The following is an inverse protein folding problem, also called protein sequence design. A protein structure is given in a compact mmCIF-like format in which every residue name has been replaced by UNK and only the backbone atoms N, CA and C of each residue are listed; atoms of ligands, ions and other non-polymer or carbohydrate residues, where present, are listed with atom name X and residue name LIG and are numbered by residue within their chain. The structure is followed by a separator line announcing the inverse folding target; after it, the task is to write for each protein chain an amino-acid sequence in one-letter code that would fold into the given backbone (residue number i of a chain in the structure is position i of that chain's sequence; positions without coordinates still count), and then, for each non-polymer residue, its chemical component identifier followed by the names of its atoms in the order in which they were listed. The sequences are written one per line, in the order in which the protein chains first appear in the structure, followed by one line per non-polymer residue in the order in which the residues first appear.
data_IF_392573668286
#
_entry.id   IF_392573668286
#
_cell.length_a   1.000
_cell.length_b   1.000
_cell.length_c   1.000
_cell.angle_alpha   90.00
_cell.angle_beta   90.00
_cell.angle_gamma   90.00
#
_symmetry.space_group_name_H-M   'P 1'
#
loop_
_entity.id
_entity.type
_entity.pdbx_description
1 polymer ?
#
# COMPACT_ATOMS: atom_id res chain seq x y z
N UNK A 1 -30.64 31.44 19.44
CA UNK A 1 -30.89 30.87 18.13
C UNK A 1 -30.12 30.36 17.08
N UNK A 2 -29.55 29.13 16.74
CA UNK A 2 -28.12 29.66 15.55
C UNK A 2 -29.43 29.91 14.48
N UNK A 3 -28.73 31.64 13.81
CA UNK A 3 -29.11 32.02 12.58
C UNK A 3 -29.44 30.91 11.59
N UNK A 4 -30.37 30.75 10.24
CA UNK A 4 -30.55 30.11 9.32
C UNK A 4 -29.24 29.79 8.33
N UNK A 5 -28.54 31.10 8.27
CA UNK A 5 -26.88 30.42 7.76
C UNK A 5 -26.15 29.72 8.53
N UNK A 6 -26.03 29.49 9.78
CA UNK A 6 -25.13 28.72 10.60
C UNK A 6 -25.42 27.23 10.67
N UNK A 7 -26.74 27.05 10.15
CA UNK A 7 -27.33 25.49 10.13
C UNK A 7 -27.05 25.01 8.77
N UNK A 8 -26.97 25.94 7.71
CA UNK A 8 -26.51 25.71 5.94
C UNK A 8 -25.30 25.10 6.24
N UNK A 9 -24.51 25.95 6.79
CA UNK A 9 -23.11 26.19 7.02
C UNK A 9 -22.45 24.44 7.56
N UNK A 10 -22.85 24.58 8.67
CA UNK A 10 -22.96 23.11 9.30
C UNK A 10 -23.11 21.27 8.43
N UNK A 11 -24.27 21.74 7.79
CA UNK A 11 -24.69 20.64 6.86
C UNK A 11 -23.43 20.56 6.03
N UNK A 12 -23.29 21.83 5.65
CA UNK A 12 -22.10 22.04 4.14
C UNK A 12 -20.91 21.44 4.77
N UNK A 13 -20.73 21.38 5.74
CA UNK A 13 -19.10 21.12 6.57
C UNK A 13 -19.54 19.55 6.73
N UNK A 14 -20.48 18.91 7.06
CA UNK A 14 -20.69 17.58 7.29
C UNK A 14 -20.79 16.68 6.12
N UNK A 15 -21.02 17.41 5.15
CA UNK A 15 -21.31 17.40 3.45
C UNK A 15 -19.96 16.75 3.09
N UNK A 16 -18.93 17.76 3.33
CA UNK A 16 -18.09 17.82 2.40
C UNK A 16 -16.81 17.22 3.11
N UNK A 17 -17.34 16.80 4.56
CA UNK A 17 -16.32 16.04 5.56
C UNK A 17 -16.91 14.42 5.17
N UNK A 18 -18.18 13.76 4.46
CA UNK A 18 -18.18 12.46 4.03
C UNK A 18 -17.75 12.60 2.92
N UNK A 19 -17.23 12.61 1.97
CA UNK A 19 -17.34 12.78 0.74
C UNK A 19 -15.46 12.59 0.36
N UNK A 20 -14.28 13.33 1.48
CA UNK A 20 -13.58 13.05 2.30
C UNK A 20 -13.20 11.39 2.44
N UNK A 21 -14.10 10.97 3.55
CA UNK A 21 -14.13 9.77 4.28
C UNK A 21 -14.01 8.28 3.37
N UNK A 22 -14.99 8.83 2.32
CA UNK A 22 -15.24 7.86 1.26
C UNK A 22 -14.29 7.48 0.57
N UNK A 23 -13.47 8.71 -0.45
CA UNK A 23 -12.58 8.84 -0.71
C UNK A 23 -10.81 8.33 -0.19
N UNK A 24 -10.74 8.14 0.90
CA UNK A 24 -10.01 7.76 1.84
C UNK A 24 -10.14 6.26 1.79
N UNK A 25 -11.32 5.63 1.91
CA UNK A 25 -12.01 4.23 2.21
C UNK A 25 -11.77 3.57 0.86
N UNK A 26 -12.09 3.75 -0.51
CA UNK A 26 -11.81 3.53 -1.39
C UNK A 26 -10.20 2.70 -2.31
N UNK A 27 -9.16 4.08 -1.64
CA UNK A 27 -7.91 3.19 -1.58
C UNK A 27 -7.41 2.47 -0.61
N UNK A 28 -7.97 2.95 0.52
CA UNK A 28 -7.59 1.16 1.58
C UNK A 28 -8.52 0.08 0.97
N UNK A 29 -9.31 0.01 0.56
CA UNK A 29 -10.37 -0.83 -0.51
C UNK A 29 -9.62 -1.93 -1.49
N UNK A 30 -8.90 -0.83 -2.02
CA UNK A 30 -7.96 -1.22 -3.09
C UNK A 30 -7.05 -1.59 -2.66
N UNK A 31 -6.34 -0.82 -1.50
CA UNK A 31 -5.14 -1.68 -0.80
C UNK A 31 -5.32 -3.20 -0.15
N UNK A 32 -6.05 -3.39 0.70
CA UNK A 32 -6.83 -4.92 0.91
C UNK A 32 -7.21 -5.81 0.52
N UNK A 33 -7.13 -5.49 -1.30
CA UNK A 33 -7.92 -6.37 -2.19
C UNK A 33 -6.37 -6.56 -2.67
N UNK A 34 -5.36 -5.38 -2.83
CA UNK A 34 -4.24 -6.21 -3.78
C UNK A 34 -3.03 -7.33 -2.70
N UNK A 35 -3.35 -7.26 -1.37
CA UNK A 35 -2.99 -7.64 -0.58
C UNK A 35 -3.59 -9.02 -0.41
N UNK A 36 -5.16 -9.07 -0.03
CA UNK A 36 -5.99 -10.30 -0.76
C UNK A 36 -5.03 -11.30 -1.86
N UNK A 37 -4.66 -10.42 -2.93
CA UNK A 37 -4.17 -11.39 -4.08
C UNK A 37 -2.82 -11.87 -3.81
N UNK A 38 -2.22 -10.89 -3.26
CA UNK A 38 -0.86 -11.20 -2.71
C UNK A 38 -0.39 -12.63 -2.08
N UNK A 39 -1.85 -12.69 -0.60
CA UNK A 39 -1.48 -13.38 -0.04
C UNK A 39 -2.31 -14.64 -1.03
N UNK A 40 -3.11 -14.88 -1.50
CA UNK A 40 -3.83 -16.09 -2.13
C UNK A 40 -2.70 -16.50 -2.93
N UNK A 41 -1.94 -16.07 -3.81
CA UNK A 41 -0.86 -16.27 -4.51
C UNK A 41 0.22 -17.23 -3.40
N UNK A 42 0.72 -16.54 -2.33
CA UNK A 42 1.39 -17.24 -1.64
C UNK A 42 1.30 -18.73 -0.75
N UNK A 43 -0.42 -18.33 -0.17
CA UNK A 43 -1.33 -19.39 0.05
C UNK A 43 -1.19 -20.50 -1.04
N UNK A 44 -1.29 -20.84 -2.35
CA UNK A 44 -1.47 -21.49 -3.03
C UNK A 44 -0.50 -22.50 -2.98
N UNK A 45 -1.27 -23.95 -2.89
CA UNK A 45 -0.84 -25.00 -2.61
C UNK A 45 0.22 -25.38 -1.58
N UNK A 46 -0.35 -25.03 -0.55
CA UNK A 46 0.26 -24.78 1.19
C UNK A 46 -0.85 -26.27 2.02
N UNK A 47 -0.18 -27.50 2.29
CA UNK A 47 -0.91 -28.63 2.65
C UNK A 47 -0.64 -28.28 4.54
N UNK A 48 0.63 -27.91 4.68
CA UNK A 48 0.90 -28.57 6.09
C UNK A 48 -0.23 -28.12 6.83
N UNK A 49 -0.32 -29.22 7.87
CA UNK A 49 -1.67 -28.48 8.91
C UNK A 49 -1.35 -27.60 9.92
N UNK A 50 -0.28 -27.69 10.40
CA UNK A 50 0.52 -26.66 10.89
C UNK A 50 0.54 -25.02 10.64
N UNK A 51 0.85 -25.03 9.38
CA UNK A 51 0.99 -23.37 8.78
C UNK A 51 -0.74 -23.30 8.56
N UNK A 52 -1.13 -24.28 7.72
CA UNK A 52 -2.59 -24.11 7.63
C UNK A 52 -3.17 -23.16 8.97
N UNK A 53 -3.17 -23.96 9.79
CA UNK A 53 -3.84 -23.20 11.48
C UNK A 53 -3.06 -22.18 11.74
N UNK A 54 -2.27 -21.73 11.75
CA UNK A 54 -1.41 -20.81 11.77
C UNK A 54 -1.64 -19.23 10.87
N UNK A 55 -1.64 -19.61 9.76
CA UNK A 55 -2.67 -18.66 8.56
C UNK A 55 -4.29 -18.37 8.95
N UNK A 56 -4.88 -19.46 9.54
CA UNK A 56 -6.30 -19.22 9.68
C UNK A 56 -6.76 -18.68 10.84
N UNK A 57 -5.88 -18.67 11.81
CA UNK A 57 -5.88 -17.95 13.00
C UNK A 57 -5.75 -16.21 13.11
N UNK A 58 -4.72 -15.66 12.11
CA UNK A 58 -4.27 -14.33 11.43
C UNK A 58 -6.12 -14.20 10.76
N UNK A 59 -6.63 -15.37 9.86
CA UNK A 59 -7.48 -14.77 9.11
C UNK A 59 -9.00 -14.49 9.55
N UNK A 60 -9.04 -15.31 11.07
CA UNK A 60 -10.31 -15.43 11.63
C UNK A 60 -10.66 -13.83 11.64
N UNK A 61 -10.27 -12.75 12.31
CA UNK A 61 -11.05 -11.29 12.30
C UNK A 61 -11.34 -10.76 11.20
N UNK A 62 -10.82 -10.99 10.06
CA UNK A 62 -10.86 -10.59 8.84
C UNK A 62 -12.10 -10.36 8.28
N UNK A 63 -13.13 -11.00 8.17
CA UNK A 63 -14.50 -10.62 7.98
C UNK A 63 -15.02 -9.49 8.78
N UNK A 64 -14.87 -9.68 9.92
CA UNK A 64 -15.12 -8.70 10.47
C UNK A 64 -14.28 -7.04 10.28
N UNK A 65 -13.47 -7.06 10.24
CA UNK A 65 -12.45 -6.20 10.21
C UNK A 65 -13.03 -5.72 8.84
N UNK A 66 -13.81 -6.06 7.75
CA UNK A 66 -13.73 -5.72 6.90
C UNK A 66 -15.66 -5.08 6.68
N UNK A 67 -16.04 -5.42 7.28
CA UNK A 67 -17.50 -5.42 7.36
C UNK A 67 -17.88 -4.08 8.34
N UNK A 68 -16.88 -4.04 9.12
CA UNK A 68 -16.87 -2.85 10.35
C UNK A 68 -15.96 -1.82 9.61
N UNK A 69 -15.82 -1.98 8.40
CA UNK A 69 -14.81 -0.65 7.68
C UNK A 69 -13.24 -0.91 8.49
N UNK A 70 -12.46 -1.46 9.01
CA UNK A 70 -11.21 -1.66 9.87
C UNK A 70 -10.37 -2.18 9.17
N UNK A 71 -10.50 -1.08 7.86
CA UNK A 71 -9.41 -1.64 6.56
C UNK A 71 -8.14 -1.68 6.40
N UNK A 72 -7.44 -0.78 7.53
CA UNK A 72 -6.31 -1.05 8.42
C UNK A 72 -6.08 -2.15 8.96
N UNK A 73 -6.76 -3.02 9.46
CA UNK A 73 -6.42 -4.30 10.53
C UNK A 73 -6.77 -5.38 9.58
N UNK A 74 -7.71 -5.00 8.72
CA UNK A 74 -7.71 -6.30 7.75
C UNK A 74 -6.52 -6.17 6.73
N UNK A 75 -5.57 -5.25 6.44
CA UNK A 75 -4.18 -5.11 5.19
C UNK A 75 -3.27 -5.73 6.69
N UNK A 76 -3.33 -5.49 7.97
CA UNK A 76 -2.69 -6.13 8.61
C UNK A 76 -2.49 -7.73 8.97
N UNK A 77 -3.74 -7.68 8.84
CA UNK A 77 -4.20 -9.39 9.13
C UNK A 77 -3.42 -10.31 7.96
N UNK A 78 -3.87 -9.42 6.87
CA UNK A 78 -3.75 -10.34 5.62
C UNK A 78 -2.00 -10.66 5.48
N UNK A 79 -1.27 -9.50 5.72
CA UNK A 79 0.55 -9.48 5.83
C UNK A 79 0.89 -10.79 6.67
N UNK A 80 0.30 -10.56 8.21
CA UNK A 80 0.79 -11.81 9.08
C UNK A 80 0.15 -13.16 8.38
N UNK A 81 -0.46 -12.95 7.96
CA UNK A 81 -1.06 -14.26 7.15
C UNK A 81 -0.15 -14.67 5.92
N UNK A 82 -0.07 -13.52 5.10
CA UNK A 82 1.17 -13.97 4.22
C UNK A 82 2.44 -14.47 4.80
N UNK A 83 2.48 -13.76 5.98
CA UNK A 83 4.05 -14.12 6.14
C UNK A 83 4.04 -15.91 6.52
N UNK A 84 3.34 -15.87 7.06
CA UNK A 84 2.73 -17.70 7.53
C UNK A 84 2.85 -18.24 6.73
N UNK A 85 2.23 -18.15 5.74
CA UNK A 85 3.05 -18.90 4.22
C UNK A 85 3.87 -19.38 4.30
N UNK A 86 4.89 -18.61 4.55
CA UNK A 86 6.63 -18.98 4.43
C UNK A 86 7.90 -18.89 5.70
N UNK A 87 7.16 -18.35 6.32
CA UNK A 87 7.77 -18.84 8.11
C UNK A 87 6.89 -18.94 8.81
N UNK A 88 7.57 -19.00 10.19
CA UNK A 88 7.00 -19.46 11.50
C UNK A 88 6.75 -18.52 12.31
N UNK A 89 5.36 -18.17 12.87
CA UNK A 89 5.92 -17.01 14.01
C UNK A 89 5.46 -15.84 14.15
N UNK A 90 6.02 -14.40 14.74
CA UNK A 90 5.41 -13.34 14.31
C UNK A 90 6.61 -13.08 13.14
N UNK A 91 6.36 -11.33 12.38
CA UNK A 91 7.01 -10.89 11.66
C UNK A 91 8.34 -10.28 12.35
N UNK A 92 9.87 -10.29 12.06
CA UNK A 92 10.13 -9.38 12.90
C UNK A 92 10.08 -7.54 12.53
N UNK A 93 10.17 -6.75 13.56
CA UNK A 93 9.91 -5.44 13.45
C UNK A 93 10.26 -4.95 12.00
N UNK A 94 11.52 -5.19 11.66
CA UNK A 94 11.59 -4.43 10.50
C UNK A 94 10.74 -4.78 9.21
N UNK A 95 10.48 -6.10 9.46
CA UNK A 95 9.74 -6.98 8.21
C UNK A 95 8.23 -6.16 8.94
N UNK A 96 7.46 -6.18 9.62
CA UNK A 96 5.88 -5.36 9.72
C UNK A 96 6.44 -3.71 9.55
N UNK A 97 7.12 -3.39 9.60
CA UNK A 97 7.14 -2.26 9.64
C UNK A 97 7.37 -1.84 8.35
N UNK A 98 7.97 -2.72 7.13
CA UNK A 98 8.23 -2.84 5.81
C UNK A 98 6.93 -3.17 5.48
N UNK A 99 6.36 -4.22 5.52
CA UNK A 99 4.97 -4.42 5.24
C UNK A 99 3.80 -3.73 5.61
N UNK A 100 4.22 -3.18 6.73
CA UNK A 100 2.67 -1.85 6.18
C UNK A 100 2.80 -0.72 5.81
N UNK A 101 4.17 -0.41 5.06
CA UNK A 101 4.01 0.11 3.96
C UNK A 101 3.33 0.65 2.71
N UNK A 102 3.14 1.36 1.57
CA UNK A 102 2.65 1.05 0.38
C UNK A 102 3.02 2.42 -0.11
N UNK A 103 2.99 2.61 -1.38
CA UNK A 103 3.14 3.56 -2.45
C UNK A 103 2.11 3.89 -3.09
N UNK A 104 1.71 4.91 -3.42
CA UNK A 104 0.38 5.18 -4.25
C UNK A 104 1.15 6.72 -5.08
N UNK A 105 0.35 6.55 -6.19
CA UNK A 105 0.53 7.70 -7.19
C UNK A 105 -0.24 8.53 -6.95
N UNK A 106 0.07 9.53 -7.13
CA UNK A 106 -0.93 11.28 -7.38
C UNK A 106 -2.64 10.58 -8.37
N UNK A 107 -1.82 10.15 -9.50
CA UNK A 107 -2.57 9.63 -10.69
C UNK A 107 -2.52 8.04 -10.50
N UNK A 108 -3.43 7.43 -11.14
CA UNK A 108 -3.34 6.16 -11.55
C UNK A 108 -3.54 6.33 -13.17
N UNK A 109 -3.71 7.02 -13.81
CA UNK A 109 -3.25 7.68 -15.42
C UNK A 109 -2.43 9.10 -15.11
N UNK A 110 -1.56 8.81 -15.74
CA UNK A 110 -0.18 9.80 -15.85
C UNK A 110 0.05 10.35 -17.06
N UNK A 111 -0.16 11.41 -17.35
CA UNK A 111 0.13 12.09 -18.75
C UNK A 111 1.44 12.37 -18.94
N UNK A 112 2.16 11.61 -19.72
CA UNK A 112 3.59 11.73 -20.60
C UNK A 112 3.80 13.20 -20.47
N UNK A 113 3.01 14.26 -20.61
CA UNK A 113 2.96 15.53 -20.72
C UNK A 113 3.70 16.40 -19.43
N UNK A 114 3.26 15.83 -18.41
CA UNK A 114 3.69 16.17 -17.19
C UNK A 114 5.31 16.06 -16.45
N UNK A 115 5.71 15.27 -17.80
CA UNK A 115 7.38 15.21 -16.92
C UNK A 115 7.83 14.00 -15.46
N UNK A 116 6.72 14.29 -14.94
CA UNK A 116 7.23 13.78 -13.57
C UNK A 116 5.78 13.19 -12.81
N UNK A 117 6.32 12.07 -12.12
CA UNK A 117 5.20 11.30 -11.77
C UNK A 117 5.33 12.07 -10.20
N UNK A 118 4.21 12.10 -9.53
CA UNK A 118 4.40 12.30 -8.03
C UNK A 118 3.73 10.86 -7.17
N UNK A 119 4.69 10.61 -6.40
CA UNK A 119 4.35 9.47 -5.73
C UNK A 119 4.14 10.03 -4.04
N UNK A 120 3.44 9.03 -3.50
CA UNK A 120 3.48 9.26 -1.75
C UNK A 120 3.76 8.07 -1.37
N UNK A 121 4.75 7.73 -0.25
CA UNK A 121 4.87 6.23 0.27
C UNK A 121 4.50 6.76 1.92
N UNK A 122 3.45 5.79 2.29
CA UNK A 122 2.45 6.39 3.60
C UNK A 122 2.55 4.65 4.01
N UNK A 123 2.11 5.05 5.54
CA UNK A 123 1.63 3.84 6.37
C UNK A 123 0.23 3.33 6.24
N UNK A 124 0.04 2.21 5.99
CA UNK A 124 -1.75 1.52 5.86
C UNK A 124 -1.78 1.29 6.82
N UNK A 125 -1.28 0.74 8.31
CA UNK A 125 -1.54 0.78 9.23
C UNK A 125 -0.63 1.23 10.22
N UNK A 126 -0.94 1.19 11.91
CA UNK A 126 -0.15 1.62 12.96
C UNK A 126 0.94 0.41 13.08
N UNK A 127 2.73 0.24 13.27
CA UNK A 127 3.04 -0.61 13.93
C UNK A 127 3.89 0.08 14.93
N UNK A 128 4.12 -0.95 16.23
CA UNK A 128 4.78 -0.20 17.43
C UNK A 128 6.11 0.07 17.44
N UNK A 129 6.91 -0.20 16.48
CA UNK A 129 7.92 0.15 16.10
C UNK A 129 8.62 0.39 14.65
N UNK A 130 9.38 1.76 14.38
CA UNK A 130 9.54 1.70 13.24
C UNK A 130 11.46 1.86 12.92
N UNK A 131 11.77 1.26 11.64
CA UNK A 131 13.49 0.76 11.59
C UNK A 131 13.95 1.38 10.23
N UNK A 132 15.03 1.50 10.06
CA UNK A 132 15.55 2.66 8.87
C UNK A 132 15.29 1.37 7.70
N UNK A 133 14.53 2.10 6.97
CA UNK A 133 14.82 1.36 5.39
C UNK A 133 14.87 2.57 4.44
N UNK A 134 15.91 1.99 3.42
CA UNK A 134 16.28 2.10 2.12
C UNK A 134 15.38 1.74 1.19
N UNK A 135 14.78 3.01 0.84
CA UNK A 135 13.76 2.68 -0.58
C UNK A 135 14.21 2.86 -1.61
N UNK A 136 14.12 1.99 -2.53
CA UNK A 136 14.27 1.70 -4.36
C UNK A 136 12.84 2.30 -5.24
N UNK A 137 12.90 3.10 -5.58
CA UNK A 137 11.49 2.99 -6.65
C UNK A 137 12.07 3.51 -8.04
N UNK A 138 10.98 2.81 -8.66
CA UNK A 138 11.11 2.60 -9.98
C UNK A 138 9.81 2.23 -10.92
N UNK A 139 9.47 2.31 -12.17
CA UNK A 139 8.56 2.13 -13.12
C UNK A 139 9.19 0.44 -13.99
N UNK A 140 8.34 -0.07 -13.63
CA UNK A 140 8.79 -1.26 -14.69
C UNK A 140 7.72 -1.63 -16.12
N UNK A 141 7.42 -1.07 -17.33
CA UNK A 141 6.46 -1.81 -18.20
C UNK A 141 6.17 -3.42 -18.46
N UNK A 142 4.73 -3.43 -17.46
CA UNK A 142 3.84 -5.00 -18.14
C UNK A 142 5.08 -5.17 -19.02
N UNK A 143 5.26 -6.41 -19.22
CA UNK A 143 5.99 -7.88 -20.17
C UNK A 143 7.34 -7.03 -20.35
N UNK A 144 7.93 -6.10 -19.66
CA UNK A 144 9.52 -5.90 -19.89
C UNK A 144 10.15 -5.93 -18.99
N UNK A 145 11.59 -6.26 -18.94
CA UNK A 145 12.69 -6.34 -17.83
C UNK A 145 13.07 -4.82 -17.20
N UNK A 146 12.91 -3.73 -18.87
CA UNK A 146 13.62 -2.76 -18.62
C UNK A 146 12.80 -2.00 -17.15
N UNK A 147 14.06 -1.88 -16.32
CA UNK A 147 13.49 -0.55 -15.27
C UNK A 147 13.91 0.44 -15.33
N UNK A 148 13.01 2.00 -15.26
CA UNK A 148 13.64 2.83 -14.81
C UNK A 148 13.28 3.37 -13.74
N UNK A 149 14.43 3.91 -12.92
CA UNK A 149 14.64 3.94 -11.86
C UNK A 149 14.28 5.66 -11.60
N UNK A 150 12.95 5.79 -10.76
CA UNK A 150 12.54 7.03 -9.75
C UNK A 150 13.36 7.71 -9.38
N UNK A 151 13.77 6.67 -8.17
CA UNK A 151 14.63 7.30 -7.03
C UNK A 151 15.00 6.43 -5.81
N UNK A 152 16.25 6.66 -4.97
CA UNK A 152 16.29 5.96 -4.01
C UNK A 152 17.00 6.48 -2.43
N UNK A 153 16.33 6.59 -1.77
CA UNK A 153 16.61 7.15 -0.49
C UNK A 153 16.40 6.41 0.85
N UNK A 154 16.49 7.48 1.92
CA UNK A 154 15.88 6.76 3.52
C UNK A 154 14.57 7.17 3.34
N UNK A 155 14.11 5.73 3.92
CA UNK A 155 12.43 6.29 4.72
C UNK A 155 13.03 7.42 6.03
N UNK A 156 12.74 8.54 5.89
CA UNK A 156 13.19 9.46 7.45
C UNK A 156 11.60 9.79 7.99
N UNK A 157 10.62 10.48 7.19
CA UNK A 157 8.92 10.55 8.00
C UNK A 157 8.57 9.97 7.00
N UNK A 158 7.11 10.02 7.39
CA UNK A 158 5.68 9.36 6.93
C UNK A 158 4.36 10.79 6.61
N UNK A 159 3.54 10.68 5.78
CA UNK A 159 4.26 10.41 4.63
C UNK A 159 5.69 11.23 3.76
N UNK A 160 6.17 10.00 3.16
CA UNK A 160 6.99 10.79 2.36
C UNK A 160 6.49 11.12 0.87
N UNK A 161 6.89 12.20 0.17
CA UNK A 161 6.66 12.62 -1.05
C UNK A 161 7.70 12.03 -2.16
N UNK A 162 7.86 11.54 -3.33
CA UNK A 162 8.58 11.29 -3.79
C UNK A 162 8.46 11.58 -5.24
N UNK A 163 9.53 12.28 -5.72
CA UNK A 163 8.80 12.84 -7.38
C UNK A 163 10.18 12.30 -8.33
N UNK A 164 9.46 11.59 -9.26
CA UNK A 164 10.37 10.34 -10.90
C UNK A 164 9.92 11.37 -11.69
N UNK A 165 10.83 11.48 -12.64
CA UNK A 165 10.94 11.70 -14.27
C UNK A 165 10.54 10.49 -15.13
N UNK A 166 9.64 10.93 -15.61
CA UNK A 166 9.64 10.16 -16.52
C UNK A 166 9.43 10.31 -18.22
N UNK A 167 10.42 11.85 -18.53
CA UNK A 167 10.20 11.92 -19.82
C UNK A 167 10.98 10.76 -20.16
N UNK A 168 10.30 10.41 -21.71
CA UNK A 168 10.97 9.34 -22.97
C UNK A 168 10.79 8.10 -22.53
N UNK A 169 10.06 7.87 -21.54
CA UNK A 169 8.61 6.45 -21.49
C UNK A 169 7.89 6.91 -22.77
N UNK A 170 7.00 5.64 -22.92
CA UNK A 170 6.40 5.41 -23.91
C UNK A 170 4.73 5.48 -23.02
N UNK A 171 4.01 5.57 -24.15
CA UNK A 171 2.42 5.18 -23.79
C UNK A 171 2.24 3.85 -23.11
N UNK A 172 1.74 3.24 -22.14
CA UNK A 172 1.41 2.28 -21.51
C UNK A 172 1.45 1.62 -20.59
N UNK A 173 1.04 0.70 -19.85
CA UNK A 173 0.68 0.23 -18.55
C UNK A 173 2.07 -0.40 -18.00
N UNK A 174 2.14 0.12 -16.64
CA UNK A 174 3.27 -0.36 -15.94
C UNK A 174 3.08 -0.46 -14.75
N UNK A 175 3.71 -0.95 -13.91
CA UNK A 175 4.11 -1.17 -12.33
C UNK A 175 4.99 -0.31 -11.44
N UNK A 176 4.53 0.38 -11.01
CA UNK A 176 5.03 1.24 -9.82
C UNK A 176 5.17 0.49 -9.12
N UNK A 177 6.80 0.48 -8.41
CA UNK A 177 7.69 -0.38 -7.42
C UNK A 177 8.35 0.27 -6.51
N UNK A 178 8.14 -0.02 -4.98
CA UNK A 178 8.93 0.06 -4.28
C UNK A 178 9.31 -1.10 -3.37
N UNK A 179 10.69 -1.20 -3.79
CA UNK A 179 11.70 -2.10 -3.16
C UNK A 179 11.94 -1.58 -1.30
N UNK A 180 12.28 -1.89 -0.64
CA UNK A 180 12.19 -1.78 0.84
C UNK A 180 13.57 -2.52 1.43
N UNK A 181 14.72 -1.75 2.18
CA UNK A 181 15.85 -2.41 2.19
C UNK A 181 16.53 -2.13 3.76
N UNK A 182 16.64 -2.97 4.55
CA UNK A 182 17.29 -3.34 5.55
C UNK A 182 18.93 -3.47 5.64
N UNK A 183 20.05 -3.36 5.50
CA UNK A 183 21.44 -3.69 5.55
C UNK A 183 21.83 -4.02 4.37
N UNK A 184 20.61 -3.63 3.36
CA UNK A 184 21.79 -3.90 1.65
C UNK A 184 20.23 -5.17 1.64
N UNK A 185 19.79 -5.94 2.49
CA UNK A 185 18.65 -6.60 1.93
C UNK A 185 17.25 -6.16 1.64
N UNK A 186 16.95 -6.72 0.58
CA UNK A 186 15.54 -6.10 0.36
C UNK A 186 14.31 -7.17 1.22
N UNK A 187 13.55 -6.70 2.12
CA UNK A 187 12.69 -7.08 3.06
C UNK A 187 11.71 -7.18 2.55
N UNK A 188 10.97 -6.39 1.92
CA UNK A 188 9.67 -6.07 1.64
C UNK A 188 9.59 -5.57 -0.21
N UNK A 189 8.68 -5.90 -0.45
CA UNK A 189 8.47 -5.13 -2.44
C UNK A 189 7.01 -4.99 -2.56
N UNK A 190 6.49 -3.55 -2.74
CA UNK A 190 5.46 -3.44 -3.60
C UNK A 190 5.26 -2.95 -4.68
N UNK A 191 3.75 -2.73 -4.74
CA UNK A 191 3.81 -2.78 -6.63
C UNK A 191 2.06 -2.50 -6.66
N UNK A 192 2.67 -1.33 -7.57
CA UNK A 192 0.72 -0.81 -8.14
C UNK A 192 0.76 -0.52 -9.66
N UNK A 193 -0.18 -0.93 -10.90
CA UNK A 193 -0.50 -0.51 -11.74
C UNK A 193 -0.50 0.49 -11.94
N UNK A 194 -0.07 1.27 -12.79
CA UNK A 194 -0.47 2.93 -13.41
C UNK A 194 0.10 2.97 -15.21
N UNK A 195 -0.88 3.33 -15.50
CA UNK A 195 -1.24 3.61 -17.20
C UNK A 195 -0.30 5.06 -17.46
N UNK A 196 0.10 5.02 -18.12
CA UNK A 196 1.44 6.30 -18.70
C UNK A 196 0.18 6.55 -20.06
N UNK A 197 0.02 7.55 -20.24
CA UNK A 197 -0.76 8.32 -21.55
C UNK A 197 -0.40 9.47 -21.96
#
# INVERSE_FOLDING_TARGET
MPSFSFRFLIIALLLLMNNIAFAQKENQRYEVGRRLIAFELDFEGITDPKVLKNICERLKPITFHFFSGQLDQCAKALDLARWNCKNSGDSSKVRAFADSLSITSSRRIVELKDKLIQCEIASVYAVKEKSLLKARVYLNQLNSKHIHELEVFSIEHLPQKVSGNIQGLKEGEYQLVMELSNEGKVVASHKVAISLI
#
